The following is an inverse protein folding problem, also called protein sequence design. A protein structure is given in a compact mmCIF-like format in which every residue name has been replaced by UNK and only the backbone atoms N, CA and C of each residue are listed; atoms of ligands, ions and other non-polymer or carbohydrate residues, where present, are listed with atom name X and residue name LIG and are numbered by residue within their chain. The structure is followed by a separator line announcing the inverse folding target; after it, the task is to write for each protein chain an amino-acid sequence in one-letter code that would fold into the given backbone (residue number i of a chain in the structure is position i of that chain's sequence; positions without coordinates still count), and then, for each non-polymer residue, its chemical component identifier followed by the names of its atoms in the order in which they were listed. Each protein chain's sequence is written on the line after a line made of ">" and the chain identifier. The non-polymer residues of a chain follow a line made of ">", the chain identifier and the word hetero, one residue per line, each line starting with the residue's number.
data_IF_283945819314
#
_entry.id   IF_283945819314
#
_cell.length_a   1.000
_cell.length_b   1.000
_cell.length_c   1.000
_cell.angle_alpha   90.00
_cell.angle_beta   90.00
_cell.angle_gamma   90.00
#
_symmetry.space_group_name_H-M   'P 1'
#
loop_
_entity.id
_entity.type
_entity.pdbx_description
1 polymer ?
#
# COMPACT_ATOMS: atom_id res chain seq x y z
N UNK A 1 -108.99 41.89 -59.29
CA UNK A 1 -108.28 42.13 -57.95
C UNK A 1 -107.63 40.72 -57.51
N UNK A 2 -106.70 41.15 -57.42
CA UNK A 2 -106.12 39.98 -56.57
C UNK A 2 -104.76 40.89 -55.37
N UNK A 3 -104.58 39.88 -54.34
CA UNK A 3 -104.25 40.54 -52.91
C UNK A 3 -102.44 40.33 -52.54
N UNK A 4 -101.74 40.89 -52.21
CA UNK A 4 -100.46 40.27 -52.13
C UNK A 4 -100.78 39.75 -50.99
N UNK A 5 -99.84 38.87 -50.04
CA UNK A 5 -99.28 38.42 -49.10
C UNK A 5 -98.28 37.44 -49.16
N UNK A 6 -97.07 37.39 -49.28
CA UNK A 6 -96.34 37.02 -47.80
C UNK A 6 -94.89 36.72 -48.65
N UNK A 7 -94.07 37.59 -47.79
CA UNK A 7 -92.65 38.06 -48.41
C UNK A 7 -92.20 38.37 -47.08
N UNK A 8 -92.28 37.77 -45.59
CA UNK A 8 -90.93 37.28 -45.03
C UNK A 8 -90.62 36.55 -43.68
N UNK A 9 -90.37 35.90 -44.75
CA UNK A 9 -90.04 34.41 -43.86
C UNK A 9 -88.64 33.95 -43.70
N UNK A 10 -88.16 34.61 -44.96
CA UNK A 10 -87.00 33.69 -45.34
C UNK A 10 -85.60 34.27 -44.87
N UNK A 11 -85.60 35.73 -44.50
CA UNK A 11 -84.36 36.23 -43.82
C UNK A 11 -84.30 36.17 -42.30
N UNK A 12 -84.93 35.19 -41.46
CA UNK A 12 -85.12 34.88 -40.02
C UNK A 12 -84.49 33.46 -40.13
N UNK A 13 -84.49 32.84 -40.99
CA UNK A 13 -83.85 31.22 -41.06
C UNK A 13 -82.60 31.19 -41.41
N UNK A 14 -82.16 32.47 -42.06
CA UNK A 14 -80.63 32.87 -42.59
C UNK A 14 -79.86 33.05 -41.26
N UNK A 15 -80.88 34.11 -40.64
CA UNK A 15 -79.82 34.62 -39.41
C UNK A 15 -79.98 33.69 -38.44
N UNK A 16 -80.45 32.75 -38.09
CA UNK A 16 -80.62 31.73 -37.54
C UNK A 16 -79.51 30.62 -37.80
N UNK A 17 -79.49 30.45 -39.01
CA UNK A 17 -78.23 28.97 -39.55
C UNK A 17 -76.87 30.08 -39.81
N UNK A 18 -76.19 31.59 -39.88
CA UNK A 18 -75.63 31.90 -39.18
C UNK A 18 -75.17 31.93 -38.05
N UNK A 19 -76.11 32.07 -37.34
CA UNK A 19 -75.65 32.37 -35.77
C UNK A 19 -75.16 30.37 -35.56
N UNK A 20 -76.18 30.13 -35.92
CA UNK A 20 -75.62 28.58 -35.45
C UNK A 20 -74.15 27.95 -36.29
N UNK A 21 -73.88 28.30 -37.50
CA UNK A 21 -72.29 28.07 -37.96
C UNK A 21 -71.26 29.05 -37.23
N UNK A 22 -72.17 30.41 -37.06
CA UNK A 22 -70.61 30.96 -35.97
C UNK A 22 -70.42 30.21 -34.72
N UNK A 23 -71.70 29.82 -33.81
CA UNK A 23 -71.56 28.97 -32.58
C UNK A 23 -70.46 28.09 -33.15
N UNK A 24 -70.89 26.98 -33.99
CA UNK A 24 -69.95 25.38 -34.23
C UNK A 24 -68.63 25.99 -34.18
N UNK A 25 -68.23 26.99 -35.15
CA UNK A 25 -67.08 27.71 -35.67
C UNK A 25 -66.18 28.09 -34.57
N UNK A 26 -66.82 28.48 -33.50
CA UNK A 26 -66.05 29.64 -32.25
C UNK A 26 -65.99 27.65 -31.37
N UNK A 27 -66.65 27.29 -31.56
CA UNK A 27 -66.94 25.48 -30.84
C UNK A 27 -65.28 25.11 -30.74
N UNK A 28 -65.76 24.72 -32.44
CA UNK A 28 -64.26 24.06 -33.21
C UNK A 28 -62.92 24.81 -33.23
N UNK A 29 -62.68 26.17 -33.04
CA UNK A 29 -62.14 26.45 -32.47
C UNK A 29 -61.28 26.93 -31.08
N UNK A 30 -62.26 26.33 -30.49
CA UNK A 30 -62.10 26.62 -28.65
C UNK A 30 -61.49 24.63 -28.86
N UNK A 31 -62.21 23.84 -29.10
CA UNK A 31 -61.57 22.68 -29.10
C UNK A 31 -60.52 22.46 -29.94
N UNK A 32 -60.13 23.09 -30.92
CA UNK A 32 -58.84 22.98 -31.66
C UNK A 32 -57.40 23.96 -30.94
N UNK A 33 -58.43 24.83 -30.10
CA UNK A 33 -57.21 25.66 -29.12
C UNK A 33 -56.83 24.18 -28.15
N UNK A 34 -57.70 23.51 -27.73
CA UNK A 34 -57.77 22.90 -26.25
C UNK A 34 -56.79 21.84 -26.32
N UNK A 35 -57.15 21.37 -28.10
CA UNK A 35 -56.17 20.03 -28.43
C UNK A 35 -55.00 20.68 -28.58
N UNK A 36 -54.76 21.48 -29.18
CA UNK A 36 -53.54 22.25 -29.53
C UNK A 36 -52.33 22.46 -28.30
N UNK A 37 -53.04 22.89 -27.08
CA UNK A 37 -52.71 23.52 -25.85
C UNK A 37 -52.53 22.01 -25.07
N UNK A 38 -53.13 21.29 -25.03
CA UNK A 38 -52.87 19.75 -24.35
C UNK A 38 -52.03 19.13 -25.01
N UNK A 39 -51.70 18.91 -26.18
CA UNK A 39 -51.38 17.72 -27.08
C UNK A 39 -49.64 18.59 -27.66
N UNK A 40 -49.73 19.70 -27.80
CA UNK A 40 -48.44 20.38 -28.10
C UNK A 40 -47.81 21.43 -27.55
N UNK A 41 -48.49 22.17 -26.56
CA UNK A 41 -47.30 22.87 -25.63
C UNK A 41 -46.75 22.13 -24.47
N UNK A 42 -47.10 20.87 -24.07
CA UNK A 42 -46.64 20.23 -23.05
C UNK A 42 -45.65 19.47 -23.48
N UNK A 43 -45.07 19.31 -24.71
CA UNK A 43 -44.38 18.40 -25.05
C UNK A 43 -42.88 18.72 -25.90
N UNK A 44 -41.40 18.81 -25.78
CA UNK A 44 -40.52 19.01 -26.73
C UNK A 44 -39.77 18.03 -27.03
N UNK A 45 -39.73 17.70 -28.37
CA UNK A 45 -39.14 16.68 -29.14
C UNK A 45 -37.65 17.47 -29.46
N UNK A 46 -36.94 16.47 -29.84
CA UNK A 46 -35.14 16.40 -30.72
C UNK A 46 -35.14 14.86 -31.43
N UNK A 47 -34.93 15.61 -32.73
CA UNK A 47 -34.28 14.26 -33.99
C UNK A 47 -32.89 14.07 -33.43
N UNK A 48 -32.56 15.29 -32.61
CA UNK A 48 -30.86 14.97 -32.47
C UNK A 48 -30.45 14.32 -31.15
N UNK A 49 -30.82 12.89 -31.31
CA UNK A 49 -30.73 12.38 -30.04
C UNK A 49 -29.92 11.08 -30.30
N UNK A 50 -29.15 10.61 -29.72
CA UNK A 50 -28.47 9.74 -29.77
C UNK A 50 -28.33 8.28 -28.49
N UNK A 51 -28.04 7.38 -29.06
CA UNK A 51 -27.51 5.83 -28.25
C UNK A 51 -26.13 6.39 -27.55
N UNK A 52 -25.75 6.22 -26.63
CA UNK A 52 -24.20 6.32 -25.99
C UNK A 52 -24.62 5.07 -25.10
N UNK A 53 -23.04 4.62 -24.53
CA UNK A 53 -22.72 4.14 -23.50
C UNK A 53 -21.53 4.71 -22.77
N UNK A 54 -21.27 3.88 -21.85
CA UNK A 54 -19.70 4.23 -20.68
C UNK A 54 -19.12 3.03 -21.48
N UNK A 55 -18.47 2.94 -22.48
CA UNK A 55 -17.59 2.24 -23.28
C UNK A 55 -16.46 1.78 -22.24
N UNK A 56 -15.50 1.18 -22.37
CA UNK A 56 -14.25 0.73 -21.55
C UNK A 56 -13.17 0.71 -23.16
N UNK A 57 -12.43 1.67 -23.05
CA UNK A 57 -11.12 1.36 -23.81
C UNK A 57 -10.87 0.50 -23.52
N UNK A 58 -10.09 -0.58 -24.26
CA UNK A 58 -8.85 -1.25 -23.95
C UNK A 58 -7.21 -0.84 -24.40
N UNK A 59 -6.51 -0.83 -23.43
CA UNK A 59 -4.99 -1.07 -23.74
C UNK A 59 -4.11 -1.13 -22.98
N UNK A 60 -3.24 -2.04 -23.35
CA UNK A 60 -1.91 -2.55 -23.15
C UNK A 60 -1.26 -1.46 -21.98
N UNK A 61 -0.90 -2.37 -20.82
CA UNK A 61 -0.08 -1.43 -19.72
C UNK A 61 1.37 -1.83 -20.38
N UNK A 62 2.00 -2.81 -21.11
CA UNK A 62 2.67 -3.13 -20.89
C UNK A 62 3.11 -3.73 -22.72
N UNK A 63 4.53 -3.32 -23.23
CA UNK A 63 4.91 -3.19 -24.28
C UNK A 63 4.56 -4.83 -24.70
N UNK A 64 4.96 -5.36 -26.13
CA UNK A 64 5.07 -6.95 -26.21
C UNK A 64 4.43 -7.40 -27.65
N UNK A 65 4.47 -8.51 -28.46
CA UNK A 65 4.34 -8.72 -29.21
C UNK A 65 2.76 -9.74 -29.32
N UNK A 66 1.59 -9.56 -29.85
CA UNK A 66 0.81 -10.05 -29.75
C UNK A 66 0.85 -11.76 -30.02
N UNK A 67 0.41 -12.57 -28.87
CA UNK A 67 0.75 -14.24 -29.05
C UNK A 67 -0.73 -14.64 -29.67
N UNK A 68 -2.07 -14.19 -29.12
CA UNK A 68 -3.22 -14.88 -29.79
C UNK A 68 -4.37 -13.47 -28.85
N UNK A 69 -5.39 -13.77 -29.95
CA UNK A 69 -6.49 -13.20 -29.82
C UNK A 69 -7.87 -13.85 -29.82
N UNK A 70 -8.14 -13.80 -28.73
CA UNK A 70 -9.28 -15.01 -28.38
C UNK A 70 -11.01 -14.50 -28.70
N UNK A 71 -10.60 -13.33 -29.06
CA UNK A 71 -12.23 -12.76 -29.40
C UNK A 71 -11.73 -11.78 -30.93
N UNK A 72 -13.16 -11.76 -31.08
CA UNK A 72 -13.31 -10.63 -32.48
C UNK A 72 -14.88 -9.37 -32.16
N UNK A 73 -14.49 -9.05 -33.36
CA UNK A 73 -15.57 -7.54 -33.34
C UNK A 73 -17.25 -8.43 -32.99
N UNK A 74 -17.51 -7.76 -32.34
CA UNK A 74 -19.20 -8.06 -31.73
C UNK A 74 -19.42 -9.50 -31.36
N UNK A 75 -18.08 -9.77 -30.43
CA UNK A 75 -18.37 -11.22 -30.23
C UNK A 75 -18.53 -10.31 -28.62
N UNK A 76 -19.58 -11.12 -27.71
CA UNK A 76 -20.46 -10.98 -26.78
C UNK A 76 -19.12 -11.31 -25.34
N UNK A 77 -18.99 -10.29 -24.66
CA UNK A 77 -17.49 -10.80 -23.34
C UNK A 77 -18.42 -10.44 -21.83
N UNK A 78 -17.52 -10.91 -21.25
CA UNK A 78 -18.41 -11.02 -20.16
C UNK A 78 -17.25 -10.84 -18.97
N UNK A 79 -17.02 -10.22 -17.98
CA UNK A 79 -16.26 -9.02 -16.94
C UNK A 79 -15.25 -10.07 -16.63
N UNK A 80 -13.85 -9.94 -16.93
CA UNK A 80 -12.61 -10.89 -16.24
C UNK A 80 -12.14 -11.98 -17.33
N UNK A 81 -13.45 -11.79 -18.48
CA UNK A 81 -12.79 -13.02 -19.70
C UNK A 81 -11.43 -12.46 -20.46
N UNK A 82 -10.54 -13.17 -20.75
CA UNK A 82 -9.54 -12.88 -21.53
C UNK A 82 -9.74 -12.24 -22.67
N UNK A 83 -9.29 -11.48 -23.26
CA UNK A 83 -9.39 -11.15 -24.83
C UNK A 83 -8.30 -11.25 -25.79
N UNK A 84 -6.78 -11.05 -25.05
CA UNK A 84 -5.78 -11.33 -26.22
C UNK A 84 -4.78 -11.93 -24.83
N UNK A 85 -3.74 -12.68 -25.58
CA UNK A 85 -1.72 -12.53 -24.39
C UNK A 85 -1.33 -12.16 -25.47
N UNK A 86 -0.47 -11.65 -24.85
CA UNK A 86 0.94 -11.44 -25.39
C UNK A 86 1.88 -12.29 -25.20
N UNK A 87 3.18 -12.28 -25.85
CA UNK A 87 4.25 -13.39 -25.51
C UNK A 87 4.48 -13.36 -24.42
N UNK A 88 4.54 -14.28 -23.44
CA UNK A 88 5.00 -13.91 -21.79
C UNK A 88 6.63 -14.34 -21.80
N UNK A 89 7.35 -15.02 -22.95
CA UNK A 89 8.48 -15.44 -22.36
C UNK A 89 9.67 -14.80 -21.95
N UNK A 90 9.70 -13.15 -22.25
CA UNK A 90 10.23 -11.69 -21.91
C UNK A 90 10.13 -12.07 -20.12
N UNK A 91 9.00 -12.08 -20.11
CA UNK A 91 8.71 -11.47 -18.54
C UNK A 91 8.30 -12.49 -18.17
N UNK A 92 8.66 -14.31 -18.44
CA UNK A 92 8.31 -15.21 -17.63
C UNK A 92 10.18 -15.34 -17.18
N UNK A 93 11.12 -14.83 -18.29
CA UNK A 93 12.42 -15.14 -17.93
C UNK A 93 12.99 -13.85 -16.99
N UNK A 94 12.53 -12.76 -17.21
CA UNK A 94 12.83 -12.01 -16.15
C UNK A 94 12.22 -12.09 -14.76
N UNK A 95 10.82 -12.94 -14.48
CA UNK A 95 10.69 -13.48 -13.11
C UNK A 95 11.44 -14.42 -12.49
N UNK A 96 12.20 -15.44 -13.61
CA UNK A 96 12.89 -16.56 -13.39
C UNK A 96 14.53 -16.03 -12.80
N UNK A 97 14.59 -14.72 -13.33
CA UNK A 97 15.94 -14.21 -13.02
C UNK A 97 15.55 -13.42 -11.43
N UNK A 98 14.46 -12.61 -10.90
CA UNK A 98 14.26 -12.41 -10.31
C UNK A 98 14.10 -13.22 -8.82
N UNK A 99 13.69 -14.45 -9.23
CA UNK A 99 13.39 -15.45 -8.06
C UNK A 99 14.93 -16.18 -7.64
N UNK A 100 15.67 -16.21 -9.01
CA UNK A 100 17.17 -17.04 -8.79
C UNK A 100 17.78 -16.15 -7.89
N UNK A 101 17.97 -14.62 -8.26
CA UNK A 101 18.45 -13.70 -7.00
C UNK A 101 17.95 -13.90 -5.56
N UNK A 102 16.62 -13.49 -5.47
CA UNK A 102 16.00 -14.44 -4.23
C UNK A 102 16.60 -15.34 -3.72
N UNK A 103 16.18 -16.28 -4.03
CA UNK A 103 17.10 -17.71 -3.67
C UNK A 103 18.53 -17.26 -3.63
N UNK A 104 19.44 -16.78 -4.11
CA UNK A 104 20.70 -16.47 -3.89
C UNK A 104 20.75 -15.68 -2.73
N UNK A 105 20.12 -14.78 -2.29
CA UNK A 105 19.88 -13.53 -1.22
C UNK A 105 19.95 -14.57 0.07
N UNK A 106 19.01 -15.34 0.05
CA UNK A 106 18.32 -16.04 1.11
C UNK A 106 19.26 -17.14 1.89
N UNK A 107 20.41 -17.78 0.83
CA UNK A 107 21.52 -18.66 0.99
C UNK A 107 22.49 -18.19 1.46
N UNK A 108 22.73 -16.39 1.34
CA UNK A 108 23.76 -16.08 1.85
C UNK A 108 23.13 -15.62 3.22
N UNK A 109 22.04 -15.07 3.28
CA UNK A 109 21.27 -14.71 4.98
C UNK A 109 21.94 -16.20 5.29
N UNK A 110 21.32 -17.38 4.90
CA UNK A 110 21.36 -18.69 6.24
C UNK A 110 22.80 -18.74 6.33
N UNK A 111 23.90 -18.50 5.34
CA UNK A 111 25.05 -19.02 5.91
C UNK A 111 25.82 -17.56 6.57
N UNK A 112 25.80 -16.62 6.66
CA UNK A 112 25.73 -15.40 7.57
C UNK A 112 25.06 -15.84 9.27
N UNK A 113 23.93 -16.34 9.33
CA UNK A 113 23.41 -16.61 10.20
C UNK A 113 23.79 -18.11 10.87
N UNK A 114 24.06 -18.83 9.96
CA UNK A 114 25.56 -19.98 11.05
C UNK A 114 26.84 -19.46 10.96
N UNK A 115 27.17 -18.55 10.38
CA UNK A 115 28.35 -17.80 11.14
C UNK A 115 28.10 -17.11 12.31
N UNK A 116 27.10 -16.46 12.43
CA UNK A 116 26.94 -15.65 14.10
C UNK A 116 26.91 -16.79 14.93
N UNK A 117 25.69 -18.11 14.97
CA UNK A 117 25.58 -18.99 15.60
C UNK A 117 27.25 -19.57 16.23
N UNK A 118 27.96 -19.82 15.39
CA UNK A 118 29.13 -20.38 15.44
C UNK A 118 30.44 -19.34 16.05
N UNK A 119 30.08 -17.84 15.51
CA UNK A 119 30.84 -17.06 16.02
C UNK A 119 30.34 -16.79 18.24
N UNK A 120 28.97 -17.07 18.04
CA UNK A 120 28.94 -16.65 19.78
C UNK A 120 28.74 -17.77 20.39
N UNK A 121 28.89 -19.11 20.30
CA UNK A 121 29.85 -20.16 20.86
C UNK A 121 31.00 -20.02 21.33
N UNK A 122 31.61 -19.79 20.18
CA UNK A 122 33.18 -19.82 20.43
C UNK A 122 33.73 -18.79 21.57
N UNK A 123 32.66 -17.54 21.07
CA UNK A 123 32.99 -16.50 21.90
C UNK A 123 32.61 -17.03 23.65
N UNK A 124 31.63 -17.54 23.76
CA UNK A 124 31.23 -17.95 24.81
C UNK A 124 31.74 -19.05 26.00
N UNK A 125 32.45 -19.12 25.02
CA UNK A 125 33.74 -20.66 25.13
C UNK A 125 34.78 -20.28 25.73
N UNK A 126 35.51 -19.18 24.76
CA UNK A 126 36.40 -18.56 25.45
C UNK A 126 36.24 -17.51 26.64
N UNK A 127 35.17 -16.85 26.51
CA UNK A 127 35.37 -16.05 28.12
C UNK A 127 34.68 -16.68 28.94
N UNK A 128 34.29 -18.23 29.19
CA UNK A 128 34.06 -19.19 30.10
C UNK A 128 35.23 -20.10 30.79
N UNK A 129 36.46 -20.20 29.59
CA UNK A 129 37.55 -20.56 29.71
C UNK A 129 38.68 -19.45 30.39
N UNK A 130 38.47 -18.16 30.12
CA UNK A 130 39.15 -17.26 30.69
C UNK A 130 38.79 -17.06 32.51
N UNK A 131 37.50 -17.15 32.32
CA UNK A 131 36.77 -17.16 33.94
C UNK A 131 37.04 -18.11 35.00
N UNK A 132 37.59 -19.16 34.19
CA UNK A 132 37.85 -20.58 35.17
C UNK A 132 39.20 -19.98 35.43
N UNK A 133 40.47 -19.74 35.00
CA UNK A 133 41.48 -19.39 34.54
C UNK A 133 41.74 -18.43 35.65
N UNK A 134 40.97 -17.44 35.86
CA UNK A 134 40.65 -15.99 36.79
C UNK A 134 40.28 -16.99 38.32
N UNK A 135 39.69 -17.80 38.58
CA UNK A 135 38.96 -18.59 39.28
C UNK A 135 40.06 -19.27 39.95
N UNK A 136 40.97 -20.20 39.10
CA UNK A 136 42.34 -20.75 39.71
C UNK A 136 43.07 -20.06 39.97
N UNK A 137 43.31 -18.54 39.41
CA UNK A 137 44.45 -17.94 40.20
C UNK A 137 43.90 -17.06 41.36
N UNK A 138 42.64 -16.81 41.62
CA UNK A 138 42.24 -16.15 42.93
C UNK A 138 42.42 -17.42 43.92
N UNK A 139 42.16 -18.76 43.43
CA UNK A 139 42.45 -19.47 44.57
C UNK A 139 43.66 -19.76 45.32
N UNK A 140 44.74 -19.31 44.13
CA UNK A 140 46.35 -19.65 44.11
C UNK A 140 46.91 -18.56 45.24
N UNK A 141 46.05 -17.21 45.32
CA UNK A 141 46.20 -15.87 45.90
C UNK A 141 45.67 -16.63 47.46
N UNK A 142 44.51 -16.45 47.61
CA UNK A 142 43.79 -16.90 48.95
C UNK A 142 44.51 -17.86 49.61
N UNK A 143 44.85 -19.26 48.97
CA UNK A 143 45.71 -20.21 49.47
C UNK A 143 47.05 -19.76 50.14
N UNK A 144 48.00 -18.73 49.11
CA UNK A 144 49.13 -18.45 49.72
C UNK A 144 48.47 -17.34 50.71
N UNK A 145 47.40 -16.10 50.63
CA UNK A 145 47.46 -15.72 51.61
C UNK A 145 47.03 -15.76 52.78
N UNK A 146 46.35 -17.40 53.42
CA UNK A 146 46.47 -18.08 54.37
C UNK A 146 47.68 -18.62 55.00
N UNK A 147 48.39 -18.84 53.74
CA UNK A 147 49.86 -20.01 54.32
C UNK A 147 50.83 -18.30 55.20
N UNK A 148 50.38 -17.36 54.66
CA UNK A 148 51.28 -15.92 55.20
C UNK A 148 50.67 -15.89 56.14
N UNK A 149 49.33 -16.08 56.62
CA UNK A 149 48.67 -15.82 58.14
C UNK A 149 49.40 -17.05 59.45
N UNK A 150 49.27 -18.00 58.76
CA UNK A 150 49.83 -19.10 59.47
C UNK A 150 51.55 -18.65 59.60
N UNK A 151 52.29 -18.26 58.74
CA UNK A 151 53.77 -18.09 59.01
C UNK A 151 53.54 -16.54 60.22
N UNK A 152 52.79 -15.76 60.22
CA UNK A 152 52.81 -14.27 61.00
C UNK A 152 52.61 -15.17 62.50
N UNK A 153 51.72 -15.99 62.48
CA UNK A 153 51.30 -16.32 64.04
C UNK A 153 52.49 -17.37 64.23
N UNK A 154 53.22 -18.47 63.69
CA UNK A 154 54.06 -19.04 63.90
C UNK A 154 56.03 -17.76 64.25
N UNK A 155 55.63 -16.76 63.60
CA UNK A 155 56.63 -15.60 63.76
C UNK A 155 56.78 -15.15 65.03
N UNK A 156 55.46 -14.88 65.53
CA UNK A 156 54.62 -14.46 66.53
C UNK A 156 55.75 -15.35 67.90
N UNK A 157 54.96 -16.75 67.73
CA UNK A 157 55.56 -17.46 68.31
C UNK A 157 56.99 -17.90 68.88
N UNK A 158 58.01 -17.64 67.51
CA UNK A 158 59.32 -17.37 67.41
C UNK A 158 60.36 -16.33 68.09
N UNK A 159 59.28 -15.48 68.18
CA UNK A 159 59.31 -13.95 68.81
C UNK A 159 59.50 -14.29 69.95
N UNK A 160 58.74 -14.51 70.40
CA UNK A 160 58.39 -14.90 71.84
C UNK A 160 59.63 -15.97 72.84
N UNK A 161 59.96 -16.96 72.09
CA UNK A 161 61.16 -17.93 72.25
C UNK A 161 62.20 -16.79 72.09
N UNK A 162 62.31 -16.62 71.35
CA UNK A 162 63.96 -15.45 71.26
C UNK A 162 63.74 -14.44 72.29
N UNK A 163 62.86 -14.05 72.29
CA UNK A 163 62.58 -13.16 73.70
C UNK A 163 63.55 -13.34 74.83
N UNK A 164 62.55 -15.01 75.06
CA UNK A 164 62.90 -15.58 76.66
C UNK A 164 64.24 -16.24 76.53
N UNK A 165 65.08 -16.92 75.56
CA UNK A 165 65.92 -17.09 75.54
C UNK A 165 67.23 -15.61 74.94
N UNK A 166 66.98 -15.27 75.02
CA UNK A 166 67.51 -13.36 75.17
C UNK A 166 67.85 -12.76 76.68
N UNK A 167 66.84 -13.22 77.56
CA UNK A 167 66.48 -13.10 78.46
C UNK A 167 67.34 -13.65 79.71
N UNK A 168 67.12 -15.16 79.35
CA UNK A 168 68.28 -15.64 80.18
C UNK A 168 69.37 -15.75 79.54
N UNK A 169 69.54 -15.55 78.45
CA UNK A 169 71.17 -15.38 77.96
C UNK A 169 71.66 -14.03 78.44
N UNK A 170 70.90 -12.67 79.19
CA UNK A 170 71.53 -12.19 79.93
C UNK A 170 71.75 -12.01 80.99
N UNK A 171 70.88 -13.25 81.75
CA UNK A 171 70.78 -13.51 82.96
C UNK A 171 71.95 -14.20 83.07
N UNK A 172 72.10 -15.43 82.46
CA UNK A 172 73.46 -16.45 82.40
C UNK A 172 75.00 -15.49 82.21
N UNK A 173 74.88 -14.39 81.50
CA UNK A 173 76.08 -13.84 81.25
C UNK A 173 76.86 -13.20 82.05
N UNK A 174 75.72 -12.55 82.69
CA UNK A 174 76.47 -11.53 83.74
C UNK A 174 76.62 -12.31 85.53
N UNK A 175 75.95 -13.32 85.13
CA UNK A 175 76.04 -14.37 86.32
C UNK A 175 77.24 -15.25 85.78
N UNK A 176 77.85 -15.37 84.68
CA UNK A 176 79.26 -16.09 84.21
C UNK A 176 80.35 -14.96 84.74
N UNK A 177 80.13 -13.73 84.22
CA UNK A 177 81.30 -12.62 84.60
C UNK A 177 81.31 -12.19 86.46
N UNK A 178 80.35 -12.83 87.50
CA UNK A 178 80.76 -12.39 88.25
C UNK A 178 80.96 -14.45 89.14
N UNK A 179 81.52 -14.95 87.91
CA UNK A 179 81.92 -16.40 88.55
C UNK A 179 81.25 -17.38 89.47
N UNK A 180 79.39 -16.96 89.08
CA UNK A 180 78.64 -17.08 89.73
C UNK A 180 77.99 -18.82 89.06
N UNK A 181 78.14 -18.91 88.07
CA UNK A 181 77.97 -20.43 87.23
C UNK A 181 79.44 -20.93 86.33
N UNK A 182 78.81 -22.73 86.08
CA UNK A 182 79.79 -22.54 85.38
C UNK A 182 79.80 -22.74 83.56
N UNK A 183 80.97 -22.53 83.00
CA UNK A 183 81.19 -22.01 81.38
C UNK A 183 79.64 -23.04 80.85
N UNK A 184 79.91 -23.91 80.95
CA UNK A 184 78.81 -25.01 80.27
C UNK A 184 77.23 -24.72 80.18
N UNK A 185 77.23 -23.83 81.16
CA UNK A 185 75.43 -23.17 81.67
C UNK A 185 75.71 -22.00 81.07
N UNK A 186 76.43 -20.97 80.31
CA UNK A 186 76.53 -19.91 79.84
C UNK A 186 76.57 -20.52 78.24
N UNK A 187 77.84 -21.35 77.68
CA UNK A 187 77.58 -22.07 76.82
C UNK A 187 75.72 -22.80 76.21
N UNK A 188 75.38 -23.30 77.12
CA UNK A 188 73.86 -23.77 76.74
C UNK A 188 73.25 -22.44 76.57
N UNK A 189 72.87 -21.47 77.34
CA UNK A 189 71.85 -20.61 77.41
C UNK A 189 72.62 -19.66 75.75
N UNK A 190 73.89 -19.82 75.47
CA UNK A 190 74.37 -18.97 74.15
C UNK A 190 73.89 -19.76 72.67
N UNK A 191 74.44 -21.19 73.51
CA UNK A 191 73.43 -21.96 72.15
C UNK A 191 72.17 -21.92 71.48
N UNK A 192 71.26 -21.73 73.05
CA UNK A 192 70.10 -21.52 72.93
C UNK A 192 69.25 -20.46 72.25
N UNK A 193 69.88 -19.21 72.55
CA UNK A 193 69.56 -17.85 71.88
C UNK A 193 70.24 -18.19 70.59
N UNK A 194 71.01 -18.31 70.02
CA UNK A 194 71.69 -18.65 68.47
C UNK A 194 70.72 -19.59 67.65
N UNK A 195 70.58 -20.45 68.31
CA UNK A 195 69.23 -21.80 67.78
C UNK A 195 68.13 -20.72 67.58
N UNK A 196 67.26 -20.07 67.98
CA UNK A 196 65.93 -19.15 69.00
C UNK A 196 66.21 -18.58 67.45
N UNK A 197 67.25 -17.58 67.38
CA UNK A 197 67.18 -16.31 66.48
C UNK A 197 67.54 -17.12 65.01
N UNK A 198 68.27 -18.05 64.81
CA UNK A 198 68.16 -18.63 63.30
C UNK A 198 67.49 -19.03 62.90
N UNK A 199 65.86 -19.70 63.89
CA UNK A 199 65.06 -20.06 63.44
C UNK A 199 63.83 -18.65 63.21
N UNK A 200 64.01 -17.68 63.99
CA UNK A 200 63.22 -16.53 63.83
C UNK A 200 63.89 -16.01 62.02
N UNK A 201 64.69 -15.50 61.89
CA UNK A 201 65.46 -15.72 60.79
C UNK A 201 65.19 -16.75 59.34
N UNK A 202 64.67 -18.11 59.48
CA UNK A 202 64.39 -18.56 58.56
C UNK A 202 62.70 -18.38 58.26
N UNK A 203 62.23 -18.42 59.59
CA UNK A 203 60.42 -18.00 59.30
C UNK A 203 60.40 -16.80 58.52
N UNK A 204 60.84 -15.71 58.86
CA UNK A 204 61.26 -14.68 58.24
C UNK A 204 61.54 -14.53 56.71
N UNK A 205 62.69 -15.54 56.05
CA UNK A 205 62.60 -15.47 54.86
C UNK A 205 61.68 -16.41 53.97
N UNK A 206 61.27 -17.23 55.20
CA UNK A 206 59.89 -18.03 54.28
C UNK A 206 58.60 -16.98 54.40
N UNK A 207 58.77 -16.34 55.34
CA UNK A 207 57.54 -15.29 55.04
C UNK A 207 57.42 -14.23 53.78
N UNK A 208 59.06 -14.00 53.59
CA UNK A 208 59.04 -12.99 52.37
C UNK A 208 58.92 -14.04 51.34
N UNK A 209 59.58 -14.83 50.90
CA UNK A 209 59.51 -16.00 49.92
C UNK A 209 57.74 -16.54 49.30
N UNK A 210 57.22 -16.40 50.73
CA UNK A 210 55.50 -16.94 50.37
C UNK A 210 55.32 -15.47 50.18
N UNK A 211 55.22 -14.45 50.56
CA UNK A 211 54.91 -12.73 49.89
C UNK A 211 54.93 -12.27 48.91
N UNK A 212 56.51 -13.08 48.10
CA UNK A 212 56.53 -12.36 46.47
C UNK A 212 55.59 -13.56 45.96
N UNK A 213 55.25 -14.84 46.37
CA UNK A 213 54.62 -15.77 45.71
C UNK A 213 53.54 -15.37 45.93
N UNK A 214 52.59 -14.93 46.60
CA UNK A 214 51.70 -14.54 46.46
C UNK A 214 51.04 -12.98 45.72
N UNK A 215 52.54 -11.98 45.92
CA UNK A 215 52.43 -10.79 44.66
C UNK A 215 52.36 -11.57 43.20
N UNK A 216 53.01 -12.46 43.01
CA UNK A 216 53.00 -12.82 41.70
C UNK A 216 51.79 -13.78 41.04
N UNK A 217 50.85 -14.47 42.04
CA UNK A 217 49.99 -14.78 41.51
C UNK A 217 48.86 -13.66 41.60
N UNK A 218 48.75 -12.35 42.06
CA UNK A 218 48.27 -11.15 42.14
C UNK A 218 48.50 -10.31 40.84
N UNK A 219 49.37 -10.76 40.12
CA UNK A 219 50.03 -10.41 39.09
C UNK A 219 49.47 -11.38 37.79
N UNK A 220 49.43 -12.98 38.05
CA UNK A 220 48.78 -13.62 37.30
C UNK A 220 47.07 -13.84 37.25
N UNK A 221 46.74 -12.98 37.95
CA UNK A 221 45.11 -12.71 38.16
C UNK A 221 44.71 -11.62 37.74
N UNK A 222 45.78 -10.46 37.20
CA UNK A 222 45.59 -9.23 36.61
C UNK A 222 45.86 -9.42 34.72
N UNK A 223 46.74 -10.32 34.71
CA UNK A 223 47.07 -10.80 33.16
C UNK A 223 45.39 -11.76 32.95
N UNK A 224 45.14 -12.60 33.34
CA UNK A 224 43.79 -13.48 33.53
C UNK A 224 43.04 -12.41 33.06
N UNK A 225 42.52 -11.11 34.00
CA UNK A 225 41.71 -10.66 33.71
C UNK A 225 41.73 -9.58 32.37
N UNK A 226 43.27 -9.53 31.94
CA UNK A 226 43.22 -8.54 31.01
C UNK A 226 42.81 -10.05 29.66
N UNK A 227 43.08 -11.20 30.02
CA UNK A 227 42.89 -12.25 28.63
C UNK A 227 40.83 -12.27 28.49
N UNK A 228 40.54 -12.11 29.77
CA UNK A 228 38.98 -12.30 29.81
C UNK A 228 38.79 -11.06 28.92
N UNK A 229 38.91 -9.27 29.27
CA UNK A 229 38.90 -8.61 28.56
C UNK A 229 38.74 -8.77 26.78
N UNK A 230 40.12 -9.63 26.64
CA UNK A 230 40.23 -9.76 24.96
C UNK A 230 38.75 -10.70 24.34
N UNK A 231 38.82 -11.66 25.21
CA UNK A 231 37.52 -12.97 24.76
C UNK A 231 36.49 -12.09 24.84
N UNK A 232 36.23 -11.18 25.87
CA UNK A 232 34.85 -10.42 25.86
C UNK A 232 34.87 -9.64 23.98
N UNK A 233 36.09 -9.19 23.63
CA UNK A 233 36.55 -8.35 22.72
C UNK A 233 35.77 -9.15 21.39
N UNK A 234 35.85 -10.26 21.50
CA UNK A 234 35.07 -11.25 20.35
C UNK A 234 33.75 -11.00 20.12
N UNK A 235 32.89 -10.40 21.49
CA UNK A 235 31.57 -10.05 21.38
C UNK A 235 30.95 -8.81 19.72
N UNK A 236 32.12 -8.14 19.91
CA UNK A 236 31.99 -7.53 18.74
C UNK A 236 31.89 -7.94 16.98
N UNK A 237 32.92 -8.82 17.35
CA UNK A 237 33.01 -9.43 15.72
C UNK A 237 31.31 -10.11 15.90
N UNK A 238 30.39 -10.50 16.33
CA UNK A 238 29.22 -11.29 16.60
C UNK A 238 28.49 -9.91 16.13
N UNK A 239 28.12 -8.48 16.81
CA UNK A 239 27.74 -7.72 16.45
C UNK A 239 27.92 -7.41 15.47
N UNK A 240 29.20 -7.54 14.65
CA UNK A 240 29.35 -6.63 12.93
C UNK A 240 28.39 -8.23 11.99
N UNK A 241 28.74 -9.33 12.58
CA UNK A 241 27.97 -10.01 11.96
C UNK A 241 26.34 -10.28 11.83
N UNK A 242 25.43 -9.66 12.85
CA UNK A 242 24.32 -9.44 13.25
C UNK A 242 24.01 -7.94 12.12
N UNK A 243 25.10 -7.34 12.50
CA UNK A 243 24.41 -5.85 11.25
C UNK A 243 24.56 -6.38 9.74
N UNK A 244 25.51 -7.34 9.69
CA UNK A 244 25.79 -7.61 7.60
C UNK A 244 24.31 -8.47 8.07
N UNK A 245 23.94 -9.48 8.75
CA UNK A 245 22.81 -10.12 8.72
C UNK A 245 21.11 -9.30 8.51
N UNK A 246 21.11 -7.95 9.22
CA UNK A 246 20.30 -6.93 8.85
C UNK A 246 20.28 -6.56 7.75
N UNK A 247 21.60 -6.45 7.11
CA UNK A 247 21.55 -5.38 5.71
C UNK A 247 21.13 -6.58 4.94
N UNK A 248 21.60 -7.60 4.91
CA UNK A 248 20.93 -8.76 4.01
C UNK A 248 19.20 -8.93 3.92
N UNK A 249 18.96 -9.09 5.20
CA UNK A 249 17.55 -9.02 5.23
C UNK A 249 17.30 -7.76 4.50
N UNK A 250 17.25 -6.49 4.80
CA UNK A 250 16.85 -5.51 3.90
C UNK A 250 17.12 -5.85 2.89
N UNK A 251 18.20 -6.19 1.82
CA UNK A 251 18.62 -7.07 0.38
C UNK A 251 17.01 -7.66 -0.13
N UNK A 252 16.87 -8.58 0.82
CA UNK A 252 16.19 -9.57 0.67
C UNK A 252 14.41 -9.17 0.21
N UNK A 253 14.40 -7.98 1.05
CA UNK A 253 13.08 -7.62 0.94
C UNK A 253 12.83 -6.39 -0.27
N UNK A 254 14.59 -6.08 -0.37
CA UNK A 254 14.31 -5.56 -1.92
C UNK A 254 14.07 -6.05 -3.12
N UNK A 255 15.07 -7.57 -2.77
CA UNK A 255 14.85 -8.44 -4.17
C UNK A 255 13.32 -8.89 -4.01
N UNK A 256 13.24 -9.40 -2.75
CA UNK A 256 11.41 -9.58 -2.71
C UNK A 256 10.44 -8.72 -3.38
N UNK A 257 10.47 -7.92 -3.17
CA UNK A 257 9.60 -6.89 -4.16
C UNK A 257 10.08 -6.43 -5.58
N UNK A 258 11.51 -6.44 -5.94
CA UNK A 258 11.94 -7.12 -7.43
C UNK A 258 10.86 -7.97 -7.86
N UNK A 259 10.95 -9.50 -7.57
CA UNK A 259 10.09 -10.48 -7.79
C UNK A 259 8.33 -10.03 -8.08
N UNK A 260 8.33 -9.12 -6.96
CA UNK A 260 6.77 -9.01 -7.16
C UNK A 260 6.82 -8.13 -8.55
N UNK A 261 7.39 -7.15 -8.63
CA UNK A 261 6.95 -6.35 -10.15
C UNK A 261 7.13 -7.11 -11.23
N UNK A 262 7.88 -8.20 -11.23
CA UNK A 262 8.66 -8.74 -12.30
C UNK A 262 6.90 -9.84 -12.63
N UNK A 263 6.55 -10.40 -11.94
CA UNK A 263 5.30 -10.97 -11.79
C UNK A 263 4.17 -10.18 -11.70
N UNK A 264 3.77 -9.03 -11.44
CA UNK A 264 3.03 -8.01 -11.90
C UNK A 264 2.82 -7.69 -13.23
N UNK A 265 4.39 -7.55 -13.75
CA UNK A 265 4.19 -7.70 -15.42
C UNK A 265 4.24 -8.44 -16.14
N UNK A 266 3.89 -9.63 -15.80
CA UNK A 266 3.94 -10.87 -16.36
C UNK A 266 2.33 -11.35 -16.41
N UNK A 267 1.92 -10.91 -14.93
CA UNK A 267 -0.06 -10.93 -15.49
C UNK A 267 -0.39 -9.88 -16.42
N UNK A 268 0.18 -8.93 -16.72
CA UNK A 268 -0.09 -7.81 -17.51
C UNK A 268 0.03 -8.37 -19.48
N UNK A 269 0.45 -9.51 -19.28
CA UNK A 269 0.83 -10.37 -20.77
C UNK A 269 -0.70 -10.68 -20.85
N UNK A 270 -1.74 -11.11 -20.18
CA UNK A 270 -3.11 -12.25 -20.03
C UNK A 270 -3.74 -10.41 -20.00
N UNK A 271 -4.57 -9.81 -21.23
CA UNK A 271 -5.24 -8.33 -21.23
C UNK A 271 -6.76 -9.07 -21.26
N UNK A 272 -7.21 -8.93 -20.24
CA UNK A 272 -9.11 -9.13 -19.69
C UNK A 272 -10.19 -7.90 -19.97
N UNK A 273 -11.04 -8.33 -20.09
CA UNK A 273 -12.43 -7.53 -20.14
C UNK A 273 -12.52 -6.94 -18.55
N UNK A 274 -12.31 -5.15 -18.41
CA UNK A 274 -13.01 -5.13 -17.30
C UNK A 274 -14.47 -4.96 -17.33
N UNK A 275 -14.84 -4.86 -18.32
CA UNK A 275 -16.88 -4.71 -18.19
C UNK A 275 -17.37 -5.56 -19.19
N UNK A 276 -18.24 -6.21 -18.75
CA UNK A 276 -19.29 -7.05 -19.43
C UNK A 276 -19.84 -6.05 -20.91
N UNK A 277 -20.08 -6.92 -22.09
CA UNK A 277 -20.43 -5.67 -23.37
C UNK A 277 -19.91 -6.65 -24.04
N UNK A 278 -20.15 -5.82 -25.84
CA UNK A 278 -19.18 -6.20 -26.99
C UNK A 278 -18.44 -5.50 -27.42
N UNK A 279 -17.37 -6.63 -27.87
CA UNK A 279 -16.29 -5.99 -28.94
C UNK A 279 -16.59 -4.80 -29.90
N UNK A 280 -16.00 -3.50 -29.94
CA UNK A 280 -15.85 -3.21 -30.74
C UNK A 280 -14.91 -2.49 -31.20
N UNK A 281 -14.69 -2.23 -32.56
CA UNK A 281 -13.20 -1.48 -33.48
C UNK A 281 -11.82 -2.75 -32.85
N UNK A 282 -12.18 -3.66 -32.91
CA UNK A 282 -10.60 -4.37 -32.90
C UNK A 282 -9.86 -3.57 -34.02
N UNK A 283 -8.64 -2.80 -33.64
CA UNK A 283 -7.57 -2.29 -34.42
C UNK A 283 -5.95 -3.55 -34.32
N UNK A 284 -6.19 -4.52 -34.19
CA UNK A 284 -4.94 -5.36 -33.52
C UNK A 284 -5.43 -6.53 -34.27
N UNK A 285 -3.75 -7.18 -34.71
CA UNK A 285 -3.99 -8.65 -35.51
C UNK A 285 -2.55 -9.40 -34.69
N UNK A 286 -2.94 -10.92 -34.81
CA UNK A 286 -1.78 -11.83 -34.11
C UNK A 286 0.06 -11.53 -34.37
N UNK A 287 0.63 -11.15 -33.80
CA UNK A 287 2.12 -10.92 -34.60
C UNK A 287 2.10 -9.77 -34.46
N UNK A 288 1.27 -8.28 -34.34
CA UNK A 288 1.26 -6.97 -34.07
C UNK A 288 2.01 -6.92 -32.41
N UNK A 289 3.28 -5.66 -32.78
CA UNK A 289 3.69 -5.58 -31.76
C UNK A 289 3.09 -3.92 -31.21
N UNK A 290 2.83 -4.40 -29.75
CA UNK A 290 1.79 -2.84 -28.96
C UNK A 290 2.97 -2.29 -28.15
N UNK A 291 2.28 -0.92 -27.88
CA UNK A 291 2.80 -0.10 -27.10
C UNK A 291 2.14 0.25 -25.95
N UNK A 292 2.47 0.34 -24.21
CA UNK A 292 1.95 0.95 -23.36
C UNK A 292 1.05 2.07 -23.42
N UNK A 293 -0.15 2.11 -23.31
CA UNK A 293 -1.54 3.00 -23.67
C UNK A 293 -2.30 3.01 -25.32
N UNK A 294 -1.17 2.37 -25.88
CA UNK A 294 -2.04 1.85 -27.22
C UNK A 294 -3.40 1.02 -27.21
N UNK A 295 -4.47 1.81 -27.83
CA UNK A 295 -5.27 1.53 -27.81
C UNK A 295 -5.77 0.21 -28.41
N UNK A 296 -6.26 -1.09 -28.35
CA UNK A 296 -6.08 -2.07 -28.67
C UNK A 296 -7.90 -2.88 -29.55
N UNK A 297 -8.92 -2.34 -28.41
CA UNK A 297 -10.11 -2.75 -28.52
C UNK A 297 -11.30 -1.73 -27.78
N UNK A 298 -11.98 -1.90 -28.29
CA UNK A 298 -13.67 -0.89 -26.72
C UNK A 298 -14.69 -2.18 -27.07
N UNK A 299 -14.57 -2.03 -25.32
CA UNK A 299 -15.91 -2.74 -25.05
C UNK A 299 -17.08 -2.07 -24.49
N UNK A 300 -18.06 -2.10 -25.47
CA UNK A 300 -19.48 -1.85 -25.30
C UNK A 300 -20.44 -2.13 -24.94
N UNK A 301 -21.02 -2.05 -23.33
CA UNK A 301 -22.16 -2.26 -22.51
C UNK A 301 -23.20 -1.92 -23.82
N UNK A 302 -24.23 -3.12 -23.73
CA UNK A 302 -25.74 -2.99 -24.28
C UNK A 302 -26.80 -2.88 -23.42
N UNK A 303 -26.15 -2.88 -22.14
CA UNK A 303 -27.26 -3.49 -20.69
C UNK A 303 -27.39 -1.94 -20.09
N UNK A 304 -26.40 -0.77 -20.28
CA UNK A 304 -25.73 0.12 -19.33
C UNK A 304 -26.04 1.41 -20.06
N UNK A 305 -26.95 1.52 -21.97
CA UNK A 305 -27.42 2.37 -22.15
C UNK A 305 -27.98 3.44 -21.98
N UNK A 306 -28.06 4.90 -22.42
CA UNK A 306 -28.40 6.12 -22.61
C UNK A 306 -28.84 6.80 -23.44
N UNK A 307 -29.26 7.90 -23.45
CA UNK A 307 -29.96 8.57 -24.62
C UNK A 307 -29.09 9.87 -24.13
N UNK A 308 -28.34 10.33 -25.26
CA UNK A 308 -28.31 11.48 -25.30
C UNK A 308 -29.04 12.67 -26.43
N UNK A 309 -29.60 13.59 -26.04
CA UNK A 309 -30.72 14.13 -27.16
C UNK A 309 -29.95 15.75 -27.05
N UNK A 310 -29.84 16.07 -27.71
CA UNK A 310 -29.45 17.53 -28.00
C UNK A 310 -30.62 18.53 -28.36
N UNK A 311 -31.18 19.00 -27.51
CA UNK A 311 -31.97 19.73 -27.49
C UNK A 311 -32.35 21.23 -27.74
N UNK A 312 -32.45 22.19 -28.78
CA UNK A 312 -31.99 23.64 -28.29
C UNK A 312 -32.84 24.42 -27.22
N UNK A 313 -31.85 25.44 -27.29
CA UNK A 313 -31.98 26.43 -25.68
C UNK A 313 -33.31 26.91 -25.30
N UNK A 314 -33.89 27.67 -26.50
CA UNK A 314 -35.23 27.41 -26.25
C UNK A 314 -36.33 26.68 -25.96
N UNK A 315 -36.11 25.86 -26.23
CA UNK A 315 -36.72 24.63 -26.06
C UNK A 315 -36.86 23.56 -24.11
N UNK A 316 -35.36 24.05 -23.49
CA UNK A 316 -35.27 23.93 -22.67
C UNK A 316 -36.01 24.28 -21.22
N UNK A 317 -36.66 25.53 -21.58
CA UNK A 317 -36.94 26.38 -20.16
C UNK A 317 -38.41 25.99 -19.20
N UNK A 318 -38.35 24.61 -19.90
CA UNK A 318 -39.39 23.77 -19.20
C UNK A 318 -39.01 22.32 -18.80
N UNK A 319 -38.28 22.22 -19.34
CA UNK A 319 -37.42 21.20 -19.11
C UNK A 319 -36.28 20.93 -17.50
N UNK A 320 -37.23 19.56 -16.69
CA UNK A 320 -36.55 19.22 -15.35
C UNK A 320 -36.05 18.07 -15.23
N UNK A 321 -35.56 17.91 -14.99
CA UNK A 321 -34.65 16.18 -14.19
C UNK A 321 -36.03 15.49 -13.44
N UNK A 322 -35.97 14.42 -13.88
CA UNK A 322 -36.81 13.06 -13.54
C UNK A 322 -38.44 13.25 -14.81
N UNK A 323 -38.36 14.22 -15.57
CA UNK A 323 -39.78 14.31 -16.33
C UNK A 323 -39.76 12.90 -17.53
N UNK A 324 -40.74 12.41 -17.72
CA UNK A 324 -41.06 11.17 -18.47
C UNK A 324 -40.13 11.63 -19.84
N UNK A 325 -39.81 10.85 -20.60
CA UNK A 325 -39.43 11.27 -21.90
C UNK A 325 -39.97 9.76 -22.80
N UNK A 326 -40.64 10.45 -24.01
CA UNK A 326 -40.99 9.18 -25.43
C UNK A 326 -40.08 9.24 -26.21
N UNK A 327 -38.95 7.89 -25.89
CA UNK A 327 -38.15 7.89 -27.23
C UNK A 327 -38.93 6.88 -28.60
N UNK A 328 -38.55 7.34 -29.54
CA UNK A 328 -38.58 6.37 -30.40
C UNK A 328 -37.38 6.05 -31.47
N UNK A 329 -36.92 5.08 -32.09
CA UNK A 329 -35.51 4.51 -32.51
C UNK A 329 -36.44 4.26 -34.07
N UNK A 330 -35.28 5.38 -34.96
CA UNK A 330 -35.66 4.66 -36.54
C UNK A 330 -35.74 3.48 -37.11
N UNK A 331 -34.89 2.58 -36.22
CA UNK A 331 -34.36 1.26 -36.60
C UNK A 331 -35.85 0.16 -36.53
N UNK A 332 -36.34 0.87 -34.99
CA UNK A 332 -38.06 -0.24 -34.87
C UNK A 332 -39.18 0.75 -35.13
N UNK A 333 -39.84 1.33 -36.11
CA UNK A 333 -40.82 2.20 -36.27
C UNK A 333 -42.06 1.67 -35.49
N UNK A 334 -42.16 0.64 -35.06
CA UNK A 334 -43.31 0.05 -34.30
C UNK A 334 -42.93 0.19 -32.61
N UNK A 335 -42.12 0.68 -32.44
CA UNK A 335 -41.49 0.20 -30.47
C UNK A 335 -41.47 1.62 -30.26
N UNK A 336 -41.87 1.53 -29.08
CA UNK A 336 -41.93 2.99 -28.05
C UNK A 336 -40.48 2.57 -26.91
N UNK A 337 -39.66 3.02 -26.66
CA UNK A 337 -39.43 3.10 -25.07
C UNK A 337 -39.14 4.41 -24.41
N UNK A 338 -39.30 3.74 -22.84
CA UNK A 338 -40.01 4.90 -22.07
C UNK A 338 -38.21 5.31 -21.29
N UNK A 339 -38.15 6.34 -20.77
CA UNK A 339 -36.87 6.93 -19.81
C UNK A 339 -37.40 8.09 -19.68
N UNK A 340 -36.53 8.90 -18.45
CA UNK A 340 -36.36 9.94 -17.96
C UNK A 340 -35.36 10.64 -18.08
N UNK A 341 -35.67 12.22 -17.76
CA UNK A 341 -34.48 13.47 -17.83
C UNK A 341 -33.94 12.79 -16.83
N UNK A 342 -32.51 12.65 -16.67
CA UNK A 342 -31.53 12.31 -15.83
C UNK A 342 -30.68 13.12 -15.55
N UNK A 343 -30.10 13.97 -16.47
CA UNK A 343 -29.52 15.27 -16.06
C UNK A 343 -29.39 16.24 -17.28
N UNK A 344 -29.11 17.22 -17.16
CA UNK A 344 -29.19 18.70 -18.44
C UNK A 344 -27.76 19.16 -17.93
N UNK A 345 -26.44 19.25 -19.64
CA UNK A 345 -25.38 19.17 -19.25
C UNK A 345 -25.50 20.75 -19.20
N UNK A 346 -24.24 21.43 -17.95
CA UNK A 346 -24.03 22.40 -17.25
C UNK A 346 -23.57 23.25 -18.69
N UNK A 347 -23.43 22.98 -19.64
CA UNK A 347 -22.52 23.45 -21.17
C UNK A 347 -23.11 23.09 -22.36
N UNK A 348 -23.26 24.17 -23.79
CA UNK A 348 -23.83 23.67 -25.21
C UNK A 348 -22.44 22.80 -25.52
N UNK A 349 -22.75 21.88 -26.39
CA UNK A 349 -21.85 20.82 -27.34
C UNK A 349 -20.51 22.07 -27.80
N UNK A 350 -21.23 23.25 -28.48
CA UNK A 350 -20.34 24.29 -28.52
C UNK A 350 -18.97 25.05 -28.11
N UNK A 351 -19.27 24.89 -26.41
CA UNK A 351 -19.01 25.50 -25.77
C UNK A 351 -17.53 24.03 -25.03
N UNK A 352 -17.70 23.09 -25.51
CA UNK A 352 -16.86 22.29 -24.95
C UNK A 352 -16.28 21.69 -26.13
N UNK A 353 -16.12 22.19 -27.61
CA UNK A 353 -15.48 21.45 -28.55
C UNK A 353 -14.17 21.84 -28.91
N UNK A 354 -13.21 21.47 -29.16
CA UNK A 354 -11.77 21.55 -29.43
C UNK A 354 -11.94 22.79 -30.92
N UNK A 355 -12.81 22.70 -31.46
CA UNK A 355 -12.17 23.81 -32.44
C UNK A 355 -13.72 24.67 -32.35
N UNK A 356 -14.50 26.13 -31.28
CA UNK A 356 -15.18 26.30 -31.72
C UNK A 356 -15.79 27.17 -32.68
N UNK A 357 -16.71 27.22 -33.14
CA UNK A 357 -17.44 27.79 -34.53
C UNK A 357 -16.73 29.30 -34.31
N UNK A 358 -15.75 30.10 -34.83
CA UNK A 358 -15.68 31.04 -34.96
C UNK A 358 -15.70 31.95 -36.31
N UNK A 359 -17.05 32.64 -36.41
CA UNK A 359 -17.48 33.59 -37.38
C UNK A 359 -16.63 34.13 -38.06
N UNK A 360 -15.72 33.61 -38.83
CA UNK A 360 -14.51 34.72 -40.16
C UNK A 360 -15.20 35.53 -40.39
N UNK A 361 -15.89 36.58 -40.98
CA UNK A 361 -16.31 37.43 -41.08
C UNK A 361 -16.74 38.62 -40.17
N UNK A 362 -16.38 38.54 -38.93
CA UNK A 362 -16.71 39.59 -38.13
C UNK A 362 -17.74 40.22 -37.62
N UNK A 363 -18.80 39.66 -38.11
CA UNK A 363 -20.47 40.33 -37.70
C UNK A 363 -21.05 38.83 -36.94
N UNK A 364 -21.24 39.39 -35.50
CA UNK A 364 -21.71 38.63 -34.93
C UNK A 364 -23.02 38.14 -35.11
N UNK A 365 -23.81 36.76 -35.31
CA UNK A 365 -24.78 35.98 -35.45
C UNK A 365 -25.11 35.43 -33.90
N UNK A 366 -26.22 35.52 -33.84
CA UNK A 366 -26.90 34.52 -32.73
C UNK A 366 -27.28 32.91 -33.12
N UNK A 367 -26.39 32.67 -33.32
CA UNK A 367 -26.69 31.03 -33.12
C UNK A 367 -27.41 29.68 -32.16
N UNK A 368 -28.33 29.76 -32.28
CA UNK A 368 -29.15 28.72 -31.81
C UNK A 368 -28.40 27.63 -31.20
N UNK A 369 -28.01 27.35 -29.54
CA UNK A 369 -27.11 26.79 -29.13
C UNK A 369 -27.94 24.97 -28.99
N UNK A 370 -27.21 24.09 -28.82
CA UNK A 370 -28.19 23.17 -28.32
C UNK A 370 -27.07 22.85 -27.16
N UNK A 371 -28.22 21.83 -26.27
CA UNK A 371 -27.78 21.61 -24.64
C UNK A 371 -28.00 19.84 -24.48
N UNK A 372 -27.12 19.33 -24.39
CA UNK A 372 -27.42 18.22 -24.24
C UNK A 372 -27.83 17.48 -22.84
N UNK A 373 -28.91 16.88 -23.06
CA UNK A 373 -29.66 15.75 -22.20
C UNK A 373 -29.62 14.74 -21.73
N UNK A 374 -29.06 13.99 -20.73
CA UNK A 374 -29.22 12.81 -20.49
C UNK A 374 -30.10 12.28 -19.95
N UNK A 375 -31.04 11.27 -20.77
CA UNK A 375 -31.90 10.73 -20.72
C UNK A 375 -31.76 8.77 -20.58
N UNK A 376 -31.88 8.31 -18.89
CA UNK A 376 -31.97 7.48 -18.81
C UNK A 376 -33.41 6.29 -19.17
N UNK A 377 -32.84 5.26 -19.30
CA UNK A 377 -34.12 3.96 -19.88
C UNK A 377 -34.67 3.42 -18.22
N UNK A 378 -35.99 3.68 -18.67
CA UNK A 378 -36.89 2.81 -16.90
C UNK A 378 -36.37 1.64 -17.50
N UNK A 379 -36.27 0.45 -18.10
CA UNK A 379 -36.07 -0.68 -18.75
C UNK A 379 -34.66 -1.05 -19.54
N UNK A 380 -34.29 -1.90 -19.53
CA UNK A 380 -33.29 -2.45 -20.39
C UNK A 380 -33.58 -2.69 -21.87
N UNK A 381 -33.35 -2.41 -22.63
CA UNK A 381 -33.94 -2.68 -24.60
C UNK A 381 -33.95 -4.25 -23.97
N UNK A 382 -34.97 -4.53 -24.72
CA UNK A 382 -35.42 -6.17 -24.80
C UNK A 382 -34.41 -7.03 -26.26
N UNK A 383 -34.18 -8.10 -25.96
CA UNK A 383 -33.36 -8.65 -27.01
C UNK A 383 -33.38 -8.35 -28.37
N UNK A 384 -34.65 -8.32 -29.03
CA UNK A 384 -35.23 -8.60 -29.97
C UNK A 384 -35.02 -7.36 -30.81
N UNK A 385 -35.25 -5.88 -29.99
CA UNK A 385 -35.03 -4.53 -30.17
C UNK A 385 -33.71 -3.95 -29.43
N UNK A 386 -32.56 -4.11 -29.76
CA UNK A 386 -31.43 -3.48 -28.73
C UNK A 386 -30.82 -2.45 -29.12
N UNK A 387 -30.58 -1.69 -28.35
CA UNK A 387 -30.32 0.15 -28.78
C UNK A 387 -28.56 -0.15 -28.71
N UNK A 388 -28.11 0.10 -29.96
CA UNK A 388 -27.02 0.38 -30.23
C UNK A 388 -26.25 1.36 -30.11
N UNK A 389 -24.89 1.96 -29.68
CA UNK A 389 -24.61 3.03 -29.62
C UNK A 389 -24.15 3.60 -30.69
N UNK A 390 -24.51 4.84 -31.46
CA UNK A 390 -24.50 5.55 -32.37
C UNK A 390 -25.86 5.48 -33.18
N UNK A 391 -26.94 4.71 -32.29
CA UNK A 391 -28.10 4.97 -33.23
C UNK A 391 -28.80 6.13 -33.18
N UNK A 392 -29.46 6.57 -34.11
CA UNK A 392 -30.67 8.23 -33.81
C UNK A 392 -31.87 7.71 -33.88
N UNK A 393 -32.31 8.46 -33.03
CA UNK A 393 -33.69 8.66 -31.95
C UNK A 393 -34.60 10.02 -32.12
N UNK A 394 -35.40 9.52 -32.02
CA UNK A 394 -36.74 10.99 -31.47
C UNK A 394 -36.89 11.17 -30.51
N UNK A 395 -36.27 11.92 -29.49
CA UNK A 395 -36.79 12.05 -28.15
C UNK A 395 -37.67 12.94 -27.72
N UNK A 396 -39.10 12.61 -27.03
CA UNK A 396 -39.80 13.57 -26.47
C UNK A 396 -39.55 13.84 -25.42
N UNK A 397 -39.66 14.73 -24.36
CA UNK A 397 -39.84 14.89 -23.26
C UNK A 397 -41.65 15.32 -23.05
N UNK A 398 -41.88 15.19 -21.43
CA UNK A 398 -43.16 15.55 -21.51
C UNK A 398 -43.00 16.79 -19.94
N UNK A 399 -43.18 17.52 -20.69
CA UNK A 399 -42.91 19.00 -19.53
C UNK A 399 -44.40 19.50 -18.54
N UNK A 400 -44.97 18.44 -18.61
CA UNK A 400 -45.98 18.63 -17.37
C UNK A 400 -45.99 19.61 -16.66
N UNK A 401 -45.22 18.34 -15.60
CA UNK A 401 -44.39 18.25 -14.58
C UNK A 401 -43.35 19.15 -14.36
N UNK A 402 -43.31 20.38 -13.89
CA UNK A 402 -42.09 20.88 -13.61
C UNK A 402 -41.73 21.61 -12.16
N UNK A 403 -41.77 20.25 -11.11
CA UNK A 403 -41.16 20.65 -10.05
C UNK A 403 -40.07 20.16 -9.87
N UNK A 404 -39.33 19.11 -10.83
CA UNK A 404 -37.95 19.21 -10.61
C UNK A 404 -36.92 19.77 -10.71
N UNK A 405 -35.80 19.57 -10.32
CA UNK A 405 -34.74 20.82 -10.32
C UNK A 405 -34.11 20.98 -11.72
N UNK A 406 -33.09 22.08 -12.04
CA UNK A 406 -32.84 22.44 -13.15
C UNK A 406 -31.13 21.76 -13.37
N UNK A 407 -31.00 21.39 -12.40
CA UNK A 407 -29.31 20.70 -12.55
C UNK A 407 -29.32 19.78 -11.18
N UNK A 408 -28.79 18.26 -11.74
CA UNK A 408 -28.50 17.50 -10.34
C UNK A 408 -27.74 18.57 -9.24
N UNK A 409 -27.89 18.12 -7.63
CA UNK A 409 -27.57 18.03 -6.76
C UNK A 409 -26.51 16.99 -6.09
N UNK A 410 -25.11 17.19 -5.83
CA UNK A 410 -24.73 15.62 -5.39
C UNK A 410 -25.61 15.50 -3.77
N UNK A 411 -26.49 14.52 -3.96
CA UNK A 411 -26.92 13.99 -2.90
C UNK A 411 -25.80 13.22 -1.39
N UNK A 412 -24.68 12.73 -2.08
CA UNK A 412 -23.45 12.11 -1.64
C UNK A 412 -22.90 12.91 -0.38
N UNK A 413 -22.76 14.40 -0.53
CA UNK A 413 -21.70 14.82 0.07
C UNK A 413 -22.48 15.22 1.77
N UNK A 414 -22.97 15.15 2.37
CA UNK A 414 -23.64 15.12 3.97
C UNK A 414 -23.73 13.69 4.63
N UNK A 415 -22.98 12.90 4.56
CA UNK A 415 -22.71 11.85 5.16
C UNK A 415 -21.68 11.62 5.65
N UNK A 416 -20.98 12.51 5.62
CA UNK A 416 -19.29 12.21 6.11
C UNK A 416 -18.88 13.46 7.15
N UNK A 417 -19.59 13.87 8.31
CA UNK A 417 -19.16 14.83 9.07
C UNK A 417 -19.09 14.11 10.63
N UNK A 418 -18.31 14.72 11.48
CA UNK A 418 -16.70 13.86 11.51
C UNK A 418 -17.19 12.66 12.76
#
# INVERSE_FOLDING_TARGET
>A
MPDPTNGNNSQNNRKKWLRGLAGFSLIALILGGAYWFFFKYNRVSTDNAYVMADSAMISSRIPGTIQDILVDNDTQVTPGQTLLSLDPKDYQLAVDEAQAMLTRTEAEMRATEASIFQSDIQTAAQEDSARSVIAETQDRVREGEHKLEALKQQRIAALADLTIARRDFERYDRLYKQQAIAQQQWDRAKTTLDKTAAQLDAIDAETEAVRSSVEGARQAVKQSQSQLNVARGGRYSVTVLRQQFSALRAKRDEVFANLQAARLRLSYCTITAPIGGYVAQKRIQKGDRIQPGQVLMAIVPLEGVYIEGNFKETQLTNVRIGQPVTIKADIYPGYTFHGKVAGIRAGTGAAFSLLPPENATGNWIKVVQRVPVKIRLDKIPPPDHPLRVGLSLVATIHTKDRRGPVLMKNTESQKTGP
#
